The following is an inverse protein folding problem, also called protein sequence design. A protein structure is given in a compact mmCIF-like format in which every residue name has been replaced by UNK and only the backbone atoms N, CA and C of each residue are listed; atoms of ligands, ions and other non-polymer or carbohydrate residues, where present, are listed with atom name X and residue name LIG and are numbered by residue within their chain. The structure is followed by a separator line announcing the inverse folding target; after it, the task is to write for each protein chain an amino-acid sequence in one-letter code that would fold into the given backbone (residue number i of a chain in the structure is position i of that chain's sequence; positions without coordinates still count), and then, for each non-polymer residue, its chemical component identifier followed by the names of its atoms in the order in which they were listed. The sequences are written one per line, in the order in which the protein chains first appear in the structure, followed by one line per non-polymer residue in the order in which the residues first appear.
data_IF_831456985084
#
_entry.id   IF_831456985084
#
_cell.length_a   1.000
_cell.length_b   1.000
_cell.length_c   1.000
_cell.angle_alpha   90.00
_cell.angle_beta   90.00
_cell.angle_gamma   90.00
#
_symmetry.space_group_name_H-M   'P 1'
#
loop_
_entity.id
_entity.type
_entity.pdbx_description
1 polymer ?
#
# COMPACT_ATOMS: atom_id res chain seq x y z
N UNK A 1 17.77 -7.83 6.09
CA UNK A 1 18.75 -7.26 5.01
C UNK A 1 18.26 -5.91 5.14
N UNK A 2 19.09 -4.89 4.21
CA UNK A 2 18.93 -3.76 4.61
C UNK A 2 18.32 -3.43 3.88
N UNK A 3 17.30 -2.21 4.42
CA UNK A 3 16.29 -1.66 3.65
C UNK A 3 16.27 0.13 3.92
N UNK A 4 15.99 0.76 2.65
CA UNK A 4 16.31 2.34 2.83
C UNK A 4 14.86 2.86 3.62
N UNK A 5 14.98 3.97 4.78
CA UNK A 5 14.10 4.54 5.18
C UNK A 5 14.39 6.21 4.58
N UNK A 6 13.34 6.35 4.21
CA UNK A 6 12.81 7.86 2.76
C UNK A 6 12.50 8.75 4.15
N UNK A 7 13.09 8.74 5.07
CA UNK A 7 13.33 9.95 6.18
C UNK A 7 14.89 10.18 6.89
N UNK A 8 15.19 11.46 7.29
CA UNK A 8 16.09 11.63 8.26
C UNK A 8 15.70 11.76 9.58
N UNK A 9 14.81 11.66 9.44
CA UNK A 9 14.33 11.54 11.42
C UNK A 9 14.84 10.70 11.87
N UNK A 10 16.18 10.68 13.45
CA UNK A 10 16.47 9.98 14.02
C UNK A 10 15.52 8.86 15.00
N UNK A 11 14.48 10.16 15.54
CA UNK A 11 13.20 9.08 16.04
C UNK A 11 12.38 8.34 15.14
N UNK A 12 11.84 8.40 14.33
CA UNK A 12 11.37 7.72 13.34
C UNK A 12 12.30 6.56 12.80
N UNK A 13 13.60 6.35 12.85
CA UNK A 13 14.49 5.57 12.42
C UNK A 13 14.40 4.58 13.72
N UNK A 14 14.29 5.05 14.67
CA UNK A 14 14.61 4.15 16.09
C UNK A 14 12.70 3.45 16.09
N UNK A 15 11.48 4.29 16.02
CA UNK A 15 10.65 3.64 16.41
C UNK A 15 10.37 2.48 15.16
N UNK A 16 10.57 3.03 13.91
CA UNK A 16 10.32 1.89 12.68
C UNK A 16 11.41 0.42 12.84
N UNK A 17 12.39 0.88 13.37
CA UNK A 17 13.82 0.12 13.11
C UNK A 17 13.26 -1.20 14.60
N UNK A 18 12.47 -0.49 15.96
CA UNK A 18 12.15 -1.64 16.70
C UNK A 18 10.93 -2.31 16.01
N UNK A 19 9.74 -1.58 15.54
CA UNK A 19 8.90 -2.32 14.97
C UNK A 19 9.48 -3.76 13.56
N UNK A 20 10.32 -3.14 12.82
CA UNK A 20 10.92 -4.27 12.12
C UNK A 20 11.88 -5.19 12.01
N UNK A 21 12.11 -4.95 13.25
CA UNK A 21 13.09 -5.69 13.55
C UNK A 21 13.03 -7.66 13.72
N UNK A 22 11.48 -7.89 14.18
CA UNK A 22 11.57 -9.62 14.38
C UNK A 22 11.32 -9.88 12.42
N UNK A 23 11.29 -8.48 11.54
CA UNK A 23 11.52 -9.54 10.18
C UNK A 23 12.83 -9.57 9.73
N UNK A 24 13.86 -9.45 10.67
CA UNK A 24 15.08 -9.31 10.71
C UNK A 24 15.77 -8.40 9.29
N UNK A 25 15.23 -7.33 9.42
CA UNK A 25 15.41 -6.08 8.82
C UNK A 25 16.37 -5.18 9.69
N UNK A 26 17.21 -4.35 8.68
CA UNK A 26 18.05 -3.52 9.44
C UNK A 26 17.63 -2.14 8.59
N UNK A 27 17.22 -0.95 9.13
CA UNK A 27 16.88 0.52 8.16
C UNK A 27 18.15 1.27 8.36
N UNK A 28 18.36 2.00 7.41
CA UNK A 28 19.15 3.10 7.20
C UNK A 28 18.55 4.39 6.48
N UNK A 29 18.68 5.43 7.07
CA UNK A 29 18.03 6.91 6.56
C UNK A 29 18.78 6.76 5.28
N UNK A 30 17.94 7.53 4.48
CA UNK A 30 17.91 8.26 3.27
C UNK A 30 19.58 9.02 2.94
N UNK A 31 19.26 10.06 4.05
CA UNK A 31 20.62 10.91 4.53
C UNK A 31 22.19 10.67 4.56
N UNK A 32 21.83 9.19 5.45
CA UNK A 32 23.36 8.34 5.28
C UNK A 32 23.50 7.61 4.02
N UNK A 33 23.02 7.77 3.46
CA UNK A 33 23.21 7.52 1.73
C UNK A 33 23.92 8.11 0.90
N UNK A 34 23.53 9.91 1.11
CA UNK A 34 23.72 10.76 0.69
C UNK A 34 22.48 11.30 -0.37
N UNK A 35 21.63 10.87 -0.09
CA UNK A 35 20.06 11.10 -0.72
C UNK A 35 19.12 12.19 -0.13
N UNK A 36 19.19 12.87 -1.07
CA UNK A 36 18.53 14.63 -0.62
C UNK A 36 16.80 13.70 -0.57
N UNK A 37 15.92 15.07 0.39
CA UNK A 37 14.93 14.28 0.33
C UNK A 37 13.82 14.71 -0.57
N UNK A 38 12.87 13.84 -0.75
CA UNK A 38 11.53 13.98 -1.78
C UNK A 38 10.83 15.23 -1.74
N UNK A 39 10.53 15.77 -2.54
CA UNK A 39 9.34 16.76 -2.45
C UNK A 39 8.08 16.63 -2.04
N UNK A 40 7.66 17.32 -0.89
CA UNK A 40 6.03 16.60 -0.55
C UNK A 40 4.38 17.84 -1.04
N UNK A 41 4.68 17.19 -2.51
CA UNK A 41 3.66 18.61 -3.22
C UNK A 41 2.27 17.69 -3.06
N UNK A 42 1.86 17.01 -2.57
CA UNK A 42 0.57 16.32 -2.41
C UNK A 42 -0.15 16.46 -1.07
N UNK A 43 -1.85 16.61 -1.39
CA UNK A 43 -2.50 17.71 -0.30
C UNK A 43 -3.20 15.71 0.79
N UNK A 44 -2.40 14.69 0.96
CA UNK A 44 -2.51 13.30 0.74
C UNK A 44 -1.61 12.35 1.46
N UNK A 45 -1.40 12.36 2.55
CA UNK A 45 -0.40 11.35 3.07
C UNK A 45 0.52 10.39 2.52
N UNK A 46 -0.90 9.30 1.80
CA UNK A 46 -0.62 8.34 1.04
C UNK A 46 0.43 8.63 -0.12
N UNK A 47 -0.11 10.07 -0.87
CA UNK A 47 0.57 10.01 -2.23
C UNK A 47 2.21 10.45 -2.03
N UNK A 48 2.51 11.62 -0.61
CA UNK A 48 3.55 12.10 -0.08
C UNK A 48 4.53 10.84 0.59
N UNK A 49 3.84 9.94 0.97
CA UNK A 49 4.78 8.71 1.58
C UNK A 49 5.03 8.08 0.07
N UNK A 50 4.48 8.12 -0.83
CA UNK A 50 4.72 7.10 -1.83
C UNK A 50 5.82 7.93 -3.12
N UNK A 51 5.33 8.82 -2.95
CA UNK A 51 6.21 10.41 -3.53
C UNK A 51 7.90 9.70 -2.95
N UNK A 52 7.84 9.94 -1.88
CA UNK A 52 9.24 9.41 -0.85
C UNK A 52 9.59 8.62 -0.89
N UNK A 53 9.08 7.16 -0.80
CA UNK A 53 9.49 5.76 -1.16
C UNK A 53 10.10 5.54 -2.46
N UNK A 54 9.10 6.19 -3.68
CA UNK A 54 9.95 6.11 -4.91
C UNK A 54 11.15 6.52 -5.12
N UNK A 55 10.90 8.08 -4.71
CA UNK A 55 12.25 8.50 -5.01
C UNK A 55 13.46 8.36 -4.10
N UNK A 56 13.62 7.85 -2.94
CA UNK A 56 14.49 7.14 -2.18
C UNK A 56 15.22 5.80 -2.86
N UNK A 57 14.00 4.85 -3.42
CA UNK A 57 14.10 3.49 -4.13
C UNK A 57 15.20 3.68 -5.13
N UNK A 58 14.87 4.42 -5.97
CA UNK A 58 15.07 5.15 -7.43
C UNK A 58 16.70 5.43 -7.00
N UNK A 59 17.06 6.80 -5.94
CA UNK A 59 18.21 6.56 -5.56
C UNK A 59 19.08 6.02 -5.20
N UNK A 60 18.78 5.09 -4.14
CA UNK A 60 19.27 3.98 -3.71
C UNK A 60 19.49 3.23 -4.86
N UNK A 61 18.66 2.40 -5.47
CA UNK A 61 18.83 1.14 -6.30
C UNK A 61 18.55 -0.08 -5.33
N UNK A 62 17.70 0.33 -4.50
CA UNK A 62 17.50 -0.85 -3.45
C UNK A 62 16.34 -0.18 -2.62
N UNK A 63 15.49 -1.53 -2.51
CA UNK A 63 14.21 -1.52 -1.71
C UNK A 63 14.03 -0.25 -1.08
N UNK A 64 13.00 0.37 -0.42
CA UNK A 64 12.74 1.61 0.34
C UNK A 64 11.23 1.80 0.98
N UNK A 65 11.63 2.36 2.14
CA UNK A 65 9.75 2.80 2.83
C UNK A 65 9.79 3.81 2.62
N UNK A 66 8.58 4.56 3.23
CA UNK A 66 8.26 5.49 3.76
C UNK A 66 7.31 5.97 4.51
N UNK A 67 7.02 6.98 5.58
CA UNK A 67 5.83 6.89 6.32
C UNK A 67 5.49 8.38 5.91
N UNK A 68 4.41 8.64 6.00
CA UNK A 68 4.14 10.18 5.62
C UNK A 68 3.16 10.38 6.63
N UNK A 69 2.73 10.98 7.88
CA UNK A 69 1.84 10.92 8.89
C UNK A 69 1.79 12.33 9.55
N UNK A 70 0.32 12.41 10.36
CA UNK A 70 -0.17 14.15 10.80
C UNK A 70 -1.46 13.90 11.67
N UNK A 71 -1.58 14.69 12.48
CA UNK A 71 -3.04 14.92 13.10
C UNK A 71 -4.03 15.42 12.28
N UNK A 72 -5.07 14.19 12.31
CA UNK A 72 -6.48 14.69 12.41
C UNK A 72 -7.45 14.77 13.51
N UNK A 73 -7.92 15.89 13.58
CA UNK A 73 -8.74 15.97 14.53
C UNK A 73 -10.41 16.10 14.23
N UNK A 74 -11.01 15.19 14.82
CA UNK A 74 -12.82 15.33 14.25
C UNK A 74 -13.01 16.26 14.82
N UNK A 75 -12.99 16.91 16.08
CA UNK A 75 -13.55 18.30 16.24
C UNK A 75 -13.06 19.56 15.67
N UNK A 76 -12.11 19.58 14.54
CA UNK A 76 -12.01 20.43 13.85
C UNK A 76 -12.03 20.20 12.65
N UNK A 77 -12.87 19.30 12.27
CA UNK A 77 -12.61 18.69 10.83
C UNK A 77 -11.87 18.16 10.11
N UNK A 78 -11.07 17.68 11.04
CA UNK A 78 -9.74 16.83 10.38
C UNK A 78 -8.19 17.79 10.25
N UNK A 79 -8.78 19.06 10.98
CA UNK A 79 -7.26 19.89 11.15
C UNK A 79 -6.06 19.34 12.27
N UNK A 80 -5.38 19.51 11.64
CA UNK A 80 -4.78 20.07 10.79
C UNK A 80 -4.27 19.35 9.19
N UNK A 81 -4.52 18.17 9.01
CA UNK A 81 -4.26 17.25 8.07
C UNK A 81 -3.13 17.23 7.47
N UNK A 82 -2.48 17.02 6.54
CA UNK A 82 -1.80 17.12 5.18
C UNK A 82 -1.02 19.02 5.95
N UNK A 83 -1.36 20.23 5.68
CA UNK A 83 -1.08 21.49 5.73
C UNK A 83 -2.26 21.95 5.97
N UNK A 84 -3.93 21.68 5.79
CA UNK A 84 -4.49 22.36 6.51
C UNK A 84 -5.91 21.43 6.47
N UNK A 85 -7.20 21.44 7.25
CA UNK A 85 -8.49 20.94 7.64
C UNK A 85 -8.97 20.45 6.50
N UNK A 86 -8.95 21.39 5.13
CA UNK A 86 -9.32 21.19 4.13
C UNK A 86 -8.96 20.23 2.56
N UNK A 87 -7.89 19.28 3.42
CA UNK A 87 -7.00 19.11 2.36
C UNK A 87 -7.95 17.57 2.27
N UNK A 88 -7.47 17.49 0.73
CA UNK A 88 -8.45 16.12 0.46
C UNK A 88 -7.98 14.56 1.33
N UNK A 89 -9.03 13.84 1.32
CA UNK A 89 -8.59 12.62 2.00
C UNK A 89 -9.13 11.02 1.66
N UNK A 90 -8.70 11.21 0.18
CA UNK A 90 -9.49 10.17 -0.57
C UNK A 90 -8.92 9.01 -0.22
N UNK A 91 -9.83 7.72 0.32
CA UNK A 91 -9.44 6.71 0.53
C UNK A 91 -8.94 5.95 -0.37
N UNK A 92 -7.39 5.08 -0.01
CA UNK A 92 -7.00 4.39 -0.78
C UNK A 92 -6.99 2.96 -0.05
N UNK A 93 -7.59 1.97 -0.62
CA UNK A 93 -7.49 0.47 -0.91
C UNK A 93 -6.84 -0.52 -1.83
N UNK A 94 -6.39 -1.50 -1.41
CA UNK A 94 -4.75 -2.10 -2.32
C UNK A 94 -5.48 -3.70 -1.90
N UNK A 95 -5.90 -4.30 -2.83
CA UNK A 95 -6.10 -5.90 -3.21
C UNK A 95 -4.61 -6.40 -3.87
N UNK A 96 -4.34 -7.95 -3.13
CA UNK A 96 -3.78 -9.03 -3.98
C UNK A 96 -4.19 -9.57 -3.79
N UNK A 97 -3.90 -10.29 -4.79
CA UNK A 97 -4.45 -12.00 -5.10
C UNK A 97 -3.03 -12.53 -5.92
N UNK A 98 -2.19 -13.36 -4.89
CA UNK A 98 -1.39 -14.17 -5.57
C UNK A 98 -2.05 -15.41 -6.15
N UNK A 99 -0.91 -15.78 -7.00
CA UNK A 99 -1.16 -17.37 -7.90
C UNK A 99 0.26 -17.07 -8.72
N UNK A 100 -0.16 -18.71 -9.82
CA UNK A 100 0.69 -19.08 -10.77
C UNK A 100 0.54 -18.93 -12.21
N UNK A 101 1.15 -18.46 -13.42
CA UNK A 101 0.85 -18.30 -14.42
C UNK A 101 1.01 -20.08 -15.28
N UNK A 102 -0.23 -20.25 -16.15
CA UNK A 102 -0.46 -21.58 -16.44
C UNK A 102 0.56 -21.83 -17.76
N UNK A 103 1.01 -22.33 -18.33
CA UNK A 103 1.46 -22.50 -19.77
C UNK A 103 0.03 -22.63 -20.68
N UNK A 104 -1.00 -23.12 -20.14
CA UNK A 104 -2.01 -23.10 -21.26
C UNK A 104 -3.18 -23.15 -20.45
N UNK A 105 -4.18 -22.19 -20.96
CA UNK A 105 -5.50 -21.50 -20.45
C UNK A 105 -6.12 -22.71 -20.09
N UNK A 106 -7.13 -22.25 -18.91
CA UNK A 106 -8.11 -23.48 -18.10
C UNK A 106 -9.28 -22.55 -18.09
N UNK A 107 -10.32 -23.23 -18.43
CA UNK A 107 -12.10 -22.33 -18.19
C UNK A 107 -12.12 -21.03 -19.15
N UNK A 108 -13.27 -20.52 -18.95
CA UNK A 108 -13.46 -20.08 -20.66
C UNK A 108 -14.73 -18.89 -19.18
N UNK A 109 -14.60 -18.60 -17.97
CA UNK A 109 -15.51 -17.65 -17.10
C UNK A 109 -14.33 -16.20 -17.25
N UNK A 110 -14.91 -15.28 -16.85
CA UNK A 110 -13.64 -13.83 -16.11
C UNK A 110 -13.54 -13.37 -18.08
N UNK A 111 -12.26 -12.49 -17.44
CA UNK A 111 -11.89 -11.79 -18.74
C UNK A 111 -10.21 -11.79 -18.82
N UNK A 112 -9.73 -11.05 -19.53
CA UNK A 112 -8.18 -10.78 -19.56
C UNK A 112 -7.29 -12.05 -19.25
N UNK A 113 -6.71 -11.99 -18.59
CA UNK A 113 -5.75 -13.24 -17.69
C UNK A 113 -6.29 -14.68 -16.91
N UNK A 114 -7.54 -14.08 -16.84
CA UNK A 114 -8.32 -15.32 -15.97
C UNK A 114 -8.35 -16.69 -16.48
N UNK A 115 -8.03 -16.91 -17.38
CA UNK A 115 -7.57 -18.64 -17.53
C UNK A 115 -6.35 -18.75 -17.65
N UNK A 116 -4.95 -17.79 -17.57
CA UNK A 116 -3.98 -18.40 -17.25
C UNK A 116 -3.65 -17.99 -15.84
N UNK A 117 -4.51 -17.34 -15.22
CA UNK A 117 -4.15 -17.47 -13.68
C UNK A 117 -4.58 -18.54 -12.81
N UNK A 118 -3.59 -19.32 -11.97
CA UNK A 118 -4.37 -19.98 -11.26
C UNK A 118 -3.96 -20.03 -9.92
N UNK A 119 -5.02 -20.18 -9.02
CA UNK A 119 -4.90 -20.16 -7.60
C UNK A 119 -4.33 -21.36 -7.02
N UNK A 120 -3.26 -22.05 -6.13
CA UNK A 120 -3.26 -23.06 -5.59
C UNK A 120 -3.91 -23.28 -5.02
N UNK A 121 -4.77 -22.11 -3.62
CA UNK A 121 -5.11 -22.84 -2.57
C UNK A 121 -6.42 -23.07 -3.31
N UNK A 122 -7.26 -23.21 -4.92
CA UNK A 122 -7.99 -23.45 -4.83
C UNK A 122 -8.35 -24.37 -6.14
N UNK A 123 -7.16 -25.01 -6.57
CA UNK A 123 -6.94 -25.95 -7.50
C UNK A 123 -7.14 -25.39 -8.77
N UNK A 124 -7.53 -24.23 -9.35
CA UNK A 124 -8.39 -23.91 -10.48
C UNK A 124 -7.26 -22.77 -11.06
N UNK A 125 -7.85 -22.20 -12.19
CA UNK A 125 -7.75 -21.40 -12.52
C UNK A 125 -8.82 -20.06 -12.43
N UNK A 126 -8.67 -19.02 -12.22
CA UNK A 126 -10.05 -17.60 -12.49
C UNK A 126 -10.79 -17.75 -13.15
N UNK A 127 -10.64 -17.94 -14.17
CA UNK A 127 -12.13 -18.24 -15.48
C UNK A 127 -12.52 -19.59 -15.32
N UNK A 128 -12.37 -21.06 -14.54
CA UNK A 128 -12.95 -22.11 -13.66
C UNK A 128 -13.75 -21.74 -12.46
N UNK A 129 -13.61 -20.31 -11.86
CA UNK A 129 -14.18 -19.99 -10.65
C UNK A 129 -16.13 -19.40 -11.33
N UNK A 130 -17.07 -19.16 -10.19
CA UNK A 130 -18.33 -18.54 -10.34
C UNK A 130 -17.51 -16.68 -10.04
N UNK A 131 -18.58 -16.86 -10.63
CA UNK A 131 -18.56 -14.97 -10.68
C UNK A 131 -18.61 -14.73 -9.01
N UNK A 132 -19.27 -15.49 -8.21
CA UNK A 132 -19.41 -15.09 -6.75
C UNK A 132 -18.00 -15.34 -6.19
N UNK A 133 -18.10 -16.53 -6.33
CA UNK A 133 -16.66 -17.18 -5.63
C UNK A 133 -15.23 -16.29 -6.11
N UNK A 134 -15.08 -15.79 -7.29
CA UNK A 134 -14.27 -14.90 -7.86
C UNK A 134 -14.04 -13.42 -6.82
N UNK A 135 -15.35 -12.81 -7.28
CA UNK A 135 -15.82 -11.81 -5.93
C UNK A 135 -15.32 -11.62 -4.53
N UNK A 136 -15.72 -12.60 -4.32
CA UNK A 136 -15.23 -12.90 -2.98
C UNK A 136 -13.88 -13.10 -2.27
N UNK A 137 -13.02 -13.31 -3.45
CA UNK A 137 -11.40 -13.61 -2.74
C UNK A 137 -10.83 -12.69 -3.80
N UNK A 138 -11.18 -12.22 -5.08
CA UNK A 138 -10.51 -11.67 -6.21
C UNK A 138 -9.59 -10.71 -5.56
N UNK A 139 -8.54 -9.89 -6.34
CA UNK A 139 -7.49 -8.73 -5.57
C UNK A 139 -8.45 -7.30 -5.60
N UNK A 140 -9.52 -7.65 -6.76
CA UNK A 140 -11.05 -6.43 -6.32
C UNK A 140 -11.99 -6.84 -5.18
N UNK A 141 -12.15 -8.13 -4.90
CA UNK A 141 -12.82 -8.20 -3.46
C UNK A 141 -12.50 -7.84 -2.20
N UNK A 142 -10.94 -7.83 -2.50
CA UNK A 142 -10.49 -7.60 -1.27
C UNK A 142 -10.27 -6.60 -0.84
N UNK A 143 -9.55 -5.35 -2.30
CA UNK A 143 -9.67 -3.67 -1.91
C UNK A 143 -10.67 -3.38 -1.85
N UNK A 144 -12.45 -3.86 -2.32
CA UNK A 144 -13.83 -3.21 -1.89
C UNK A 144 -13.78 -3.47 -0.83
N UNK A 145 -13.50 -4.44 -0.15
CA UNK A 145 -13.77 -4.93 1.41
C UNK A 145 -13.30 -4.01 2.55
N UNK A 146 -11.70 -3.78 2.36
CA UNK A 146 -11.26 -2.75 2.95
C UNK A 146 -11.66 -1.17 2.65
N UNK A 147 -11.81 -0.87 1.03
CA UNK A 147 -12.77 0.41 1.24
C UNK A 147 -13.92 0.44 1.59
N UNK A 148 -14.56 -0.37 1.54
CA UNK A 148 -15.63 -0.51 2.24
C UNK A 148 -15.61 -0.51 3.72
N UNK A 149 -14.97 -0.75 4.93
CA UNK A 149 -14.07 -0.47 6.27
C UNK A 149 -13.76 1.04 6.16
N UNK A 150 -12.71 1.37 5.19
CA UNK A 150 -12.47 2.86 5.45
C UNK A 150 -13.52 4.03 5.18
N UNK A 151 -14.62 3.59 4.17
CA UNK A 151 -15.92 4.22 3.97
C UNK A 151 -16.70 4.67 5.23
N UNK A 152 -17.02 3.27 6.37
CA UNK A 152 -17.42 3.11 7.68
C UNK A 152 -16.59 4.58 8.65
N UNK A 153 -15.53 4.06 8.55
CA UNK A 153 -14.48 4.48 9.87
C UNK A 153 -14.62 6.22 9.67
N UNK A 154 -13.69 6.37 8.35
CA UNK A 154 -13.67 7.97 7.96
C UNK A 154 -14.61 8.46 7.80
N UNK A 155 -15.59 8.52 7.17
CA UNK A 155 -16.47 8.89 5.91
C UNK A 155 -17.73 8.57 6.88
N UNK A 156 -18.07 7.93 8.18
CA UNK A 156 -19.39 7.80 9.17
C UNK A 156 -19.98 7.39 8.29
N UNK A 157 -20.18 6.61 7.24
CA UNK A 157 -21.70 5.54 6.53
C UNK A 157 -21.30 4.60 7.04
N UNK A 158 -22.70 4.13 7.40
CA UNK A 158 -23.54 3.50 7.51
C UNK A 158 -24.01 3.73 9.52
#
# INVERSE_FOLDING_TARGET
MRLVLASNNAGKLAELQSLFAPLGLSLVCQGDLGIAEADEPHLTFIENALAKARHAAHHAGAAAIADDSGLCVDALGGAPGVRSADDPQPLVALGRWPGVILAEPRGEAGFGYDPLMFIPELQCSVAELSAVDKNARSHRGLASRDMLQQMREVWRLG
#
